data_IF_875546246020
#
_entry.id   IF_875546246020
#
_cell.length_a   1.000
_cell.length_b   1.000
_cell.length_c   1.000
_cell.angle_alpha   90.00
_cell.angle_beta   90.00
_cell.angle_gamma   90.00
#
_symmetry.space_group_name_H-M   'P 1'
#
loop_
_entity.id
_entity.type
_entity.pdbx_description
1 polymer ?
#
# COMPACT_ATOMS: atom_id res chain seq x y z
N UNK A 1 13.36 -7.04 -5.73
CA UNK A 1 12.37 -6.05 -4.31
C UNK A 1 10.96 -6.80 -5.27
N UNK A 2 10.53 -6.01 -6.30
CA UNK A 2 9.32 -6.34 -7.07
C UNK A 2 8.50 -7.46 -7.27
N UNK A 3 9.00 -8.72 -7.16
CA UNK A 3 8.24 -9.98 -7.49
C UNK A 3 8.39 -10.72 -6.54
N UNK A 4 9.05 -10.34 -5.24
CA UNK A 4 8.88 -11.18 -3.57
C UNK A 4 7.71 -10.18 -3.04
N UNK A 5 7.57 -8.81 -3.26
CA UNK A 5 6.31 -7.80 -3.23
C UNK A 5 4.75 -8.63 -3.36
N UNK A 6 5.43 -8.65 -5.04
CA UNK A 6 4.32 -9.42 -5.58
C UNK A 6 3.81 -11.02 -4.92
N UNK A 7 4.79 -11.95 -4.88
CA UNK A 7 4.45 -13.12 -4.15
C UNK A 7 3.83 -12.73 -2.96
N UNK A 8 4.46 -12.27 -1.64
CA UNK A 8 3.82 -11.53 -1.05
C UNK A 8 2.24 -11.28 -0.50
N UNK A 9 1.96 -10.56 -1.57
CA UNK A 9 0.60 -10.07 -2.01
C UNK A 9 -0.51 -11.40 -2.51
N UNK A 10 0.06 -12.45 -3.28
CA UNK A 10 -0.75 -13.62 -3.55
C UNK A 10 -0.71 -14.69 -2.61
N UNK A 11 0.43 -14.99 -2.00
CA UNK A 11 0.09 -16.13 -0.66
C UNK A 11 -0.69 -15.91 0.06
N UNK A 12 -0.54 -14.29 0.74
CA UNK A 12 -1.74 -13.87 1.76
C UNK A 12 -2.36 -12.64 0.71
N UNK A 13 -3.16 -12.29 0.40
CA UNK A 13 -4.38 -11.59 -0.14
C UNK A 13 -5.28 -10.57 0.65
N UNK A 14 -4.11 -10.25 2.13
CA UNK A 14 -4.94 -9.57 2.98
C UNK A 14 -3.92 -8.33 3.35
N UNK A 15 -3.85 -7.04 3.15
CA UNK A 15 -2.16 -6.35 3.67
C UNK A 15 -2.91 -5.55 5.11
N UNK A 16 -2.11 -5.81 6.22
CA UNK A 16 -2.34 -5.22 7.33
C UNK A 16 -2.01 -3.71 7.22
N UNK A 17 -3.06 -3.20 7.32
CA UNK A 17 -2.80 -0.78 7.39
C UNK A 17 -2.98 -0.48 8.22
N UNK A 18 -2.10 -0.56 9.43
CA UNK A 18 -1.87 0.07 10.86
C UNK A 18 -1.88 1.55 10.92
N UNK A 19 -2.63 2.02 11.61
CA UNK A 19 -2.99 3.26 11.50
C UNK A 19 -2.42 3.71 13.16
N UNK A 20 -1.87 3.25 14.18
CA UNK A 20 -1.34 3.23 15.78
C UNK A 20 -0.60 2.07 15.65
N UNK A 21 -0.06 1.93 17.35
CA UNK A 21 0.86 1.51 17.45
C UNK A 21 0.13 0.18 18.09
N UNK A 22 -0.90 0.53 18.74
CA UNK A 22 -2.01 -0.61 19.00
C UNK A 22 -1.93 -1.81 17.56
N UNK A 23 -2.67 -1.44 16.81
CA UNK A 23 -2.82 -1.70 15.79
C UNK A 23 -1.43 -2.53 14.66
N UNK A 24 -0.06 -1.86 14.85
CA UNK A 24 0.91 -2.46 14.65
C UNK A 24 1.21 -3.43 15.56
N UNK A 25 1.48 -3.62 16.78
CA UNK A 25 1.95 -4.96 17.59
C UNK A 25 0.78 -5.75 16.95
N UNK A 26 -0.58 -5.93 16.94
CA UNK A 26 -1.57 -6.64 16.05
C UNK A 26 -1.00 -7.38 14.81
N UNK A 27 -0.25 -6.24 14.00
CA UNK A 27 -0.25 -6.83 12.28
C UNK A 27 1.05 -7.34 12.54
N UNK A 28 1.61 -7.62 13.24
CA UNK A 28 2.97 -7.84 13.46
C UNK A 28 2.91 -9.39 14.12
N UNK A 29 1.93 -10.09 14.73
CA UNK A 29 0.85 -11.40 15.16
C UNK A 29 0.41 -11.78 13.64
N UNK A 30 -0.50 -10.99 12.49
CA UNK A 30 -1.04 -11.22 11.73
C UNK A 30 -0.33 -12.19 10.68
N UNK A 31 -0.99 -13.23 9.73
CA UNK A 31 -0.03 -14.10 8.73
C UNK A 31 0.41 -12.78 7.56
N UNK A 32 -0.13 -12.19 7.39
CA UNK A 32 0.09 -10.71 6.14
C UNK A 32 1.67 -10.78 6.09
N UNK A 33 2.27 -10.86 4.70
CA UNK A 33 3.67 -10.72 4.99
C UNK A 33 3.82 -8.72 4.68
N UNK A 34 2.64 -8.18 3.92
CA UNK A 34 2.89 -6.75 3.61
C UNK A 34 2.33 -6.18 5.33
N UNK A 35 2.65 -4.80 5.32
CA UNK A 35 1.81 -3.81 5.97
C UNK A 35 2.41 -2.52 5.59
N UNK A 36 0.96 -1.75 5.45
CA UNK A 36 1.17 -0.76 5.38
C UNK A 36 1.09 0.11 6.93
N UNK A 37 2.13 0.79 7.02
CA UNK A 37 2.26 2.19 8.18
C UNK A 37 1.30 3.35 7.46
N UNK A 38 0.32 3.49 8.28
CA UNK A 38 -0.31 4.79 7.70
C UNK A 38 -0.63 5.98 8.74
N UNK A 39 0.58 5.92 9.65
CA UNK A 39 1.04 6.72 10.49
C UNK A 39 2.11 7.41 11.49
N UNK A 40 2.33 7.93 11.78
CA UNK A 40 4.08 8.35 12.56
C UNK A 40 3.93 9.55 12.36
N UNK A 41 5.33 9.95 12.75
CA UNK A 41 5.84 11.56 12.50
C UNK A 41 7.70 11.26 12.01
N UNK A 42 8.20 11.89 11.69
CA UNK A 42 9.43 11.69 10.88
C UNK A 42 10.93 10.99 12.63
N UNK A 43 10.28 11.52 13.35
CA UNK A 43 11.13 10.88 14.84
C UNK A 43 10.84 9.24 15.65
N UNK A 44 9.95 9.05 14.66
CA UNK A 44 8.80 7.74 14.92
C UNK A 44 8.83 7.13 13.95
N UNK A 45 8.79 7.18 12.69
CA UNK A 45 8.99 6.22 11.84
C UNK A 45 9.88 5.20 11.34
N UNK A 46 11.48 5.74 11.84
CA UNK A 46 12.57 4.66 12.13
C UNK A 46 11.98 3.54 12.74
N UNK A 47 11.71 3.80 14.07
CA UNK A 47 11.05 2.81 15.19
C UNK A 47 9.98 2.23 14.38
N UNK A 48 8.97 2.53 14.15
CA UNK A 48 8.09 1.78 13.83
C UNK A 48 8.32 0.39 12.23
N UNK A 49 8.92 1.03 11.48
CA UNK A 49 9.71 0.58 10.59
C UNK A 49 10.07 -0.64 10.40
N UNK A 50 11.36 -0.05 11.66
CA UNK A 50 11.61 -1.63 12.56
C UNK A 50 11.57 -2.76 13.14
N UNK A 51 10.26 -1.88 14.12
CA UNK A 51 9.27 -3.24 14.26
C UNK A 51 8.90 -3.95 13.55
N UNK A 52 8.70 -3.71 12.06
CA UNK A 52 8.41 -4.42 10.98
C UNK A 52 9.03 -5.72 10.60
N UNK A 53 10.29 -4.58 10.38
CA UNK A 53 11.21 -5.88 9.82
C UNK A 53 11.86 -7.07 10.67
N UNK A 54 11.98 -6.46 11.75
CA UNK A 54 12.25 -7.61 13.07
C UNK A 54 11.07 -8.66 13.12
N UNK A 55 10.11 -8.69 12.30
CA UNK A 55 9.01 -9.29 12.50
C UNK A 55 9.30 -10.06 10.67
N UNK A 56 10.05 -9.87 10.37
CA UNK A 56 10.14 -10.79 8.85
C UNK A 56 9.15 -10.25 7.80
N UNK A 57 8.53 -9.11 7.88
CA UNK A 57 7.36 -8.64 7.32
C UNK A 57 8.15 -7.30 6.57
N UNK A 58 7.43 -7.49 5.10
CA UNK A 58 7.70 -6.14 4.20
C UNK A 58 6.64 -4.58 4.92
N UNK A 59 7.87 -3.61 5.04
CA UNK A 59 7.59 -2.32 5.65
C UNK A 59 7.26 -1.00 4.38
N UNK A 60 5.95 -1.43 3.85
CA UNK A 60 5.36 -0.14 2.55
C UNK A 60 5.10 1.10 3.75
N UNK A 61 5.71 2.34 3.59
CA UNK A 61 4.93 3.83 4.43
C UNK A 61 4.44 4.37 3.40
N UNK A 62 3.16 4.69 3.84
CA UNK A 62 2.56 6.22 3.50
C UNK A 62 3.60 7.82 3.68
N UNK A 63 3.95 7.60 3.27
CA UNK A 63 4.94 9.10 3.28
C UNK A 63 3.88 10.50 3.20
N UNK A 64 2.62 10.52 2.63
CA UNK A 64 1.95 11.57 2.70
C UNK A 64 1.40 11.78 3.83
N UNK A 65 0.99 10.64 4.99
CA UNK A 65 0.68 10.67 6.30
C UNK A 65 1.61 10.83 7.43
N UNK A 66 2.97 10.81 7.11
CA UNK A 66 4.26 10.81 8.75
C UNK A 66 3.96 12.17 8.30
N UNK A 67 3.92 12.47 9.86
CA UNK A 67 3.88 14.46 10.34
C UNK A 67 5.40 14.48 10.04
N UNK A 68 5.99 15.91 9.80
CA UNK A 68 7.17 16.37 9.60
C UNK A 68 8.21 16.10 8.57
N UNK A 69 6.88 15.52 7.59
CA UNK A 69 7.56 14.94 6.27
C UNK A 69 7.32 15.68 4.99
N UNK A 70 7.87 16.39 4.52
CA UNK A 70 7.47 17.45 3.15
C UNK A 70 7.09 16.30 1.64
N UNK A 71 6.78 17.20 0.72
CA UNK A 71 6.71 16.87 -0.88
C UNK A 71 7.81 17.09 -1.14
N UNK A 72 9.09 15.94 -1.23
CA UNK A 72 10.55 16.95 -1.55
C UNK A 72 11.30 15.44 -1.66
N UNK A 73 11.64 15.26 -3.06
CA UNK A 73 12.22 14.07 -3.57
C UNK A 73 13.01 13.52 -2.15
N UNK A 74 14.26 14.94 -1.32
CA UNK A 74 14.86 14.36 -0.28
C UNK A 74 14.48 13.59 0.72
N UNK A 75 13.04 13.16 0.94
CA UNK A 75 12.44 12.47 2.07
C UNK A 75 12.53 10.86 1.23
N UNK A 76 12.31 10.71 0.31
CA UNK A 76 12.79 9.33 -0.60
C UNK A 76 14.19 8.72 0.43
N UNK A 77 15.15 9.89 0.15
CA UNK A 77 16.49 9.73 0.79
C UNK A 77 16.54 9.76 2.18
N UNK A 78 15.75 10.80 2.34
CA UNK A 78 15.49 10.05 4.14
C UNK A 78 15.22 8.81 5.30
N UNK A 79 13.84 8.36 3.91
CA UNK A 79 13.85 6.83 4.10
C UNK A 79 14.89 6.04 3.71
N UNK A 80 15.07 5.84 2.76
CA UNK A 80 16.64 4.70 2.64
C UNK A 80 17.70 4.53 3.41
N UNK A 81 18.36 5.88 4.27
CA UNK A 81 19.51 6.43 4.32
C UNK A 81 19.18 5.98 6.13
N UNK A 82 17.89 6.61 6.69
CA UNK A 82 17.34 6.71 8.14
C UNK A 82 16.48 5.52 8.41
N UNK A 83 15.68 4.61 7.90
CA UNK A 83 15.03 3.58 7.84
C UNK A 83 15.29 2.48 7.12
N UNK A 84 14.67 1.26 7.73
CA UNK A 84 14.77 -0.27 6.97
C UNK A 84 13.88 -0.10 5.97
N UNK A 85 12.96 0.94 5.51
CA UNK A 85 11.48 0.67 4.93
C UNK A 85 11.77 -0.32 3.57
N UNK A 86 11.37 -0.93 3.25
CA UNK A 86 11.58 -1.91 1.66
C UNK A 86 10.33 -1.32 0.70
N UNK A 87 9.53 0.06 0.83
CA UNK A 87 8.58 0.88 0.08
C UNK A 87 8.01 1.99 0.43
N UNK A 88 6.91 2.46 -0.65
CA UNK A 88 6.32 3.58 -0.11
C UNK A 88 4.59 3.52 -0.79
N UNK A 89 4.13 4.27 -0.23
CA UNK A 89 2.92 4.67 -0.88
C UNK A 89 2.68 5.82 -1.01
N UNK A 90 2.15 6.46 -2.02
CA UNK A 90 1.96 7.69 -2.32
C UNK A 90 0.66 8.01 -2.97
N UNK A 91 0.18 9.58 -3.14
CA UNK A 91 -1.03 9.65 -4.14
C UNK A 91 0.13 10.19 -5.60
N UNK A 92 1.08 10.70 -5.13
CA UNK A 92 2.01 11.64 -6.12
C UNK A 92 3.07 11.25 -6.71
N UNK A 93 2.75 11.03 -8.12
CA UNK A 93 3.35 10.36 -9.29
C UNK A 93 4.73 10.76 -9.16
N UNK A 94 5.13 11.69 -8.82
CA UNK A 94 6.51 12.38 -8.65
C UNK A 94 7.11 11.45 -7.79
N UNK A 95 6.85 11.25 -6.23
CA UNK A 95 7.34 10.52 -5.04
C UNK A 95 7.32 8.81 -5.84
N UNK A 96 6.28 8.88 -6.26
CA UNK A 96 6.73 7.00 -6.62
C UNK A 96 7.64 7.18 -8.19
N UNK A 97 7.87 8.17 -8.79
CA UNK A 97 8.76 8.32 -10.24
C UNK A 97 10.36 8.17 -8.82
N UNK A 98 10.59 8.95 -7.93
CA UNK A 98 11.56 8.90 -7.35
C UNK A 98 12.09 8.05 -6.71
N UNK A 99 11.35 7.61 -5.65
CA UNK A 99 11.06 6.10 -4.62
C UNK A 99 11.70 4.93 -5.72
N UNK A 100 11.12 4.59 -7.14
CA UNK A 100 11.06 3.56 -7.96
C UNK A 100 12.65 3.82 -8.75
N UNK A 101 13.21 5.25 -8.58
CA UNK A 101 14.62 5.30 -9.10
C UNK A 101 15.68 4.93 -8.26
N UNK A 102 15.40 5.08 -6.89
CA UNK A 102 16.15 4.73 -5.48
C UNK A 102 15.87 3.39 -5.45
N UNK A 103 14.94 1.98 -6.10
CA UNK A 103 14.91 0.77 -6.17
C UNK A 103 13.95 0.39 -4.91
N UNK A 104 13.24 1.57 -4.30
CA UNK A 104 12.05 1.46 -3.14
C UNK A 104 11.00 0.73 -3.79
N UNK A 105 10.59 -0.11 -3.25
CA UNK A 105 8.61 -0.60 -3.74
C UNK A 105 8.08 0.56 -3.99
N UNK A 106 7.09 0.87 -4.76
CA UNK A 106 6.13 1.24 -4.82
C UNK A 106 4.81 1.25 -5.44
N UNK A 107 3.70 2.14 -4.36
CA UNK A 107 2.37 1.55 -4.45
C UNK A 107 1.73 2.76 -4.55
N UNK A 108 1.34 3.20 -5.75
CA UNK A 108 0.30 4.73 -6.46
C UNK A 108 -1.01 4.01 -5.69
N UNK A 109 -1.13 4.70 -4.58
CA UNK A 109 -2.33 5.07 -4.01
C UNK A 109 -3.47 6.05 -5.23
N UNK A 110 -4.78 5.27 -5.07
CA UNK A 110 -5.31 6.60 -6.39
C UNK A 110 -7.45 6.71 -5.49
N UNK A 111 -7.51 7.12 -5.72
CA UNK A 111 -9.12 7.47 -5.00
C UNK A 111 -9.99 7.88 -6.37
N UNK A 112 -10.58 6.69 -6.24
CA UNK A 112 -11.99 6.89 -7.18
C UNK A 112 -13.17 7.31 -7.02
N UNK A 113 -13.23 8.43 -7.04
CA UNK A 113 -14.82 9.09 -6.90
C UNK A 113 -15.59 9.76 -7.74
N UNK A 114 -15.11 9.68 -8.96
CA UNK A 114 -15.68 9.80 -10.14
C UNK A 114 -14.88 8.78 -11.64
N UNK A 115 -15.81 9.55 -12.85
CA UNK A 115 -14.95 9.13 -14.00
C UNK A 115 -13.51 9.92 -14.06
N UNK A 116 -13.16 11.24 -14.04
CA UNK A 116 -11.78 11.82 -13.69
C UNK A 116 -10.98 11.41 -13.83
N UNK A 117 -11.11 10.69 -11.82
CA UNK A 117 -10.28 10.26 -11.28
C UNK A 117 -9.84 8.69 -11.32
N UNK A 118 -10.84 7.91 -12.32
CA UNK A 118 -10.70 6.67 -13.16
C UNK A 118 -9.79 6.72 -13.94
N UNK A 119 -10.16 8.27 -15.08
CA UNK A 119 -9.27 8.66 -16.22
C UNK A 119 -8.07 8.97 -15.97
N UNK A 120 -7.75 9.57 -14.41
CA UNK A 120 -6.68 10.05 -14.20
C UNK A 120 -5.51 8.74 -13.62
N UNK A 121 -6.50 7.81 -13.05
CA UNK A 121 -5.52 6.38 -12.53
C UNK A 121 -4.62 5.71 -13.60
N UNK A 122 -5.62 5.75 -14.64
CA UNK A 122 -4.88 5.29 -16.06
C UNK A 122 -3.23 5.35 -16.39
N UNK A 123 -3.49 6.89 -16.40
CA UNK A 123 -2.16 7.47 -16.83
C UNK A 123 -1.40 7.24 -15.94
N UNK A 124 -1.61 7.63 -14.26
CA UNK A 124 -0.59 6.86 -13.28
C UNK A 124 0.15 5.37 -13.66
N UNK A 125 -1.00 4.35 -13.93
CA UNK A 125 -0.59 2.89 -14.26
C UNK A 125 0.28 2.97 -15.67
N UNK A 126 0.33 3.78 -16.54
CA UNK A 126 0.82 3.40 -17.94
C UNK A 126 2.31 4.75 -17.48
N UNK A 127 2.40 5.10 -16.57
CA UNK A 127 3.80 5.75 -16.01
C UNK A 127 4.71 4.60 -15.61
N UNK A 128 4.76 3.63 -16.05
CA UNK A 128 5.26 2.52 -15.49
C UNK A 128 6.59 2.80 -13.76
N UNK A 129 6.02 3.70 -13.38
CA UNK A 129 6.91 3.67 -12.04
C UNK A 129 6.36 3.07 -10.66
N UNK A 130 5.35 2.28 -10.90
CA UNK A 130 4.45 2.20 -9.74
C UNK A 130 4.90 0.61 -9.85
N UNK A 131 4.99 0.13 -9.02
CA UNK A 131 5.05 -1.65 -8.72
C UNK A 131 3.45 -2.29 -8.26
N UNK A 132 2.88 -1.33 -7.65
CA UNK A 132 1.23 -1.71 -7.53
C UNK A 132 0.53 -0.56 -7.40
N UNK A 133 -0.70 -0.38 -7.58
CA UNK A 133 -1.70 0.44 -7.01
C UNK A 133 -2.81 0.14 -5.99
N UNK A 134 -2.98 0.93 -5.35
CA UNK A 134 -3.94 0.87 -4.37
C UNK A 134 -5.17 1.68 -4.69
N UNK A 135 -6.55 1.14 -4.92
CA UNK A 135 -7.58 1.79 -5.17
C UNK A 135 -8.56 2.13 -3.90
N UNK A 136 -8.47 3.21 -3.54
CA UNK A 136 -10.01 3.69 -2.64
C UNK A 136 -11.13 3.88 -3.55
N UNK A 137 -12.46 4.19 -2.63
CA UNK A 137 -13.04 2.59 -1.87
C UNK A 137 -12.43 1.33 -2.37
N UNK A 138 -12.50 0.01 -1.81
CA UNK A 138 -12.35 -1.33 -2.00
C UNK A 138 -13.85 -1.61 -2.38
N UNK A 139 -14.98 -1.07 -1.88
CA UNK A 139 -15.95 -1.72 -1.93
C UNK A 139 -16.67 -1.72 -3.31
N UNK A 140 -16.24 -1.25 -4.31
CA UNK A 140 -16.44 -1.07 -5.41
C UNK A 140 -16.02 -2.44 -6.67
N UNK A 141 -16.52 -3.51 -6.73
CA UNK A 141 -15.96 -4.83 -7.81
C UNK A 141 -16.17 -4.62 -8.67
N UNK A 142 -17.16 -3.79 -9.45
CA UNK A 142 -17.50 -2.96 -11.02
C UNK A 142 -16.29 -2.43 -11.24
N UNK A 143 -16.25 -1.47 -10.69
CA UNK A 143 -15.09 -0.80 -10.91
C UNK A 143 -13.07 -1.36 -10.64
N UNK A 144 -13.14 -1.72 -9.80
CA UNK A 144 -11.70 -2.93 -9.62
C UNK A 144 -11.91 -3.79 -10.79
N UNK A 145 -12.80 -4.76 -11.33
CA UNK A 145 -12.89 -5.59 -12.37
C UNK A 145 -12.48 -4.23 -13.56
N UNK A 146 -13.01 -3.53 -13.89
CA UNK A 146 -12.79 -2.97 -14.62
C UNK A 146 -11.35 -1.74 -14.82
N UNK A 147 -10.72 -1.84 -13.60
CA UNK A 147 -9.56 -1.18 -14.00
C UNK A 147 -8.16 -2.12 -13.99
N UNK A 148 -8.52 -3.54 -13.49
CA UNK A 148 -7.65 -4.62 -13.40
C UNK A 148 -7.90 -4.90 -15.06
N UNK A 149 -9.10 -4.84 -15.79
CA UNK A 149 -8.84 -5.18 -17.26
C UNK A 149 -7.72 -4.24 -17.93
N UNK A 150 -7.52 -3.09 -17.59
CA UNK A 150 -6.51 -2.66 -18.11
C UNK A 150 -4.90 -2.17 -17.61
N UNK A 151 -5.19 -2.50 -16.45
CA UNK A 151 -3.67 -2.49 -15.37
C UNK A 151 -2.87 -3.60 -16.01
N UNK A 152 -1.60 -3.48 -15.81
CA UNK A 152 -1.06 -4.18 -16.23
C UNK A 152 0.17 -4.58 -14.36
N UNK A 153 -0.32 -3.94 -14.01
CA UNK A 153 0.29 -3.88 -12.27
C UNK A 153 -1.03 -4.71 -11.34
N UNK A 154 -0.31 -5.36 -10.17
CA UNK A 154 -1.45 -5.66 -9.00
C UNK A 154 -1.74 -4.48 -8.57
N UNK A 155 -3.20 -4.89 -8.29
CA UNK A 155 -4.63 -4.29 -7.93
C UNK A 155 -4.30 -4.55 -6.30
N UNK A 156 -4.19 -3.44 -5.50
CA UNK A 156 -4.60 -3.80 -4.00
C UNK A 156 -5.97 -2.90 -3.60
N UNK A 157 -7.08 -3.82 -3.38
CA UNK A 157 -8.71 -2.86 -2.98
C UNK A 157 -8.09 -2.46 -1.53
N UNK A 158 -8.83 -1.23 -1.30
CA UNK A 158 -8.45 -0.41 -0.18
C UNK A 158 -9.40 0.41 0.54
N UNK A 159 -9.83 0.10 1.79
CA UNK A 159 -10.98 1.33 2.27
C UNK A 159 -12.16 0.46 2.40
N UNK A 160 -12.93 1.13 3.31
CA UNK A 160 -14.66 0.54 3.65
C UNK A 160 -14.47 -0.95 3.68
N UNK A 161 -13.09 -1.63 3.94
CA UNK A 161 -13.74 -3.36 3.69
C UNK A 161 -13.97 -4.02 5.41
N UNK A 162 -15.05 -3.67 5.20
CA UNK A 162 -15.60 -4.30 6.91
C UNK A 162 -15.98 -5.50 7.42
N UNK A 163 -16.19 -6.51 6.14
CA UNK A 163 -15.84 -8.01 6.22
C UNK A 163 -15.54 -9.03 5.17
N UNK A 164 -15.54 -10.29 5.39
CA UNK A 164 -15.42 -11.18 4.17
C UNK A 164 -15.89 -10.79 3.03
N UNK A 165 -17.33 -10.80 2.61
CA UNK A 165 -17.90 -10.59 1.72
C UNK A 165 -16.56 -9.59 0.74
N UNK A 166 -17.01 -8.47 1.46
CA UNK A 166 -16.06 -7.39 1.11
C UNK A 166 -14.95 -7.92 0.31
N UNK A 167 -14.07 -8.49 1.48
CA UNK A 167 -12.88 -9.12 0.41
C UNK A 167 -12.95 -9.79 -0.62
N UNK A 168 -13.81 -10.85 -0.37
CA UNK A 168 -14.17 -12.04 -1.71
C UNK A 168 -14.29 -11.33 -2.78
N UNK A 169 -15.41 -10.61 -2.55
CA UNK A 169 -16.10 -9.81 -4.01
C UNK A 169 -15.22 -8.71 -4.71
N UNK A 170 -13.68 -8.48 -3.81
CA UNK A 170 -12.45 -7.22 -4.26
C UNK A 170 -11.63 -8.18 -4.89
N UNK A 171 -11.70 -9.72 -4.60
CA UNK A 171 -10.96 -10.91 -5.33
C UNK A 171 -10.91 -11.04 -6.20
N UNK A 172 -12.31 -11.30 -6.53
CA UNK A 172 -12.97 -12.15 -7.72
C UNK A 172 -13.17 -10.99 -8.22
N UNK A 173 -12.76 -9.94 -8.11
CA UNK A 173 -13.13 -8.94 -9.41
C UNK A 173 -11.60 -8.36 -9.79
N UNK A 174 -10.93 -9.04 -9.01
CA UNK A 174 -9.42 -9.34 -10.14
C UNK A 174 -8.23 -8.62 -9.11
N UNK A 175 -8.68 -8.06 -8.14
CA UNK A 175 -8.04 -7.43 -6.92
C UNK A 175 -6.74 -8.20 -6.77
N UNK A 176 -5.45 -8.00 -6.39
CA UNK A 176 -4.14 -8.82 -6.03
C UNK A 176 -4.38 -9.12 -4.38
N UNK A 177 -4.75 -7.86 -3.60
CA UNK A 177 -4.94 -8.42 -2.37
C UNK A 177 -5.68 -7.36 -1.88
N UNK A 178 -6.59 -7.26 -0.63
CA UNK A 178 -6.85 -6.12 0.09
C UNK A 178 -6.51 -5.43 1.36
N UNK A 179 -6.43 -4.34 1.42
CA UNK A 179 -5.78 -3.45 2.45
C UNK A 179 -7.05 -2.75 3.35
N UNK A 180 -6.70 -3.46 4.71
CA UNK A 180 -7.61 -3.16 5.51
C UNK A 180 -7.05 -2.42 6.82
N UNK A 181 -7.89 -1.75 7.94
CA UNK A 181 -7.54 -0.76 8.58
C UNK A 181 -8.01 -1.41 10.10
N UNK A 182 -9.08 -2.53 9.67
CA UNK A 182 -10.16 -3.24 10.21
C UNK A 182 -9.24 -4.53 11.21
N UNK A 183 -8.61 -4.89 12.35
CA UNK A 183 -7.77 -5.71 12.63
C UNK A 183 -8.03 -7.21 12.73
N UNK A 184 -9.53 -7.33 12.54
CA UNK A 184 -10.43 -8.63 12.63
C UNK A 184 -10.18 -9.00 10.83
N UNK A 185 -9.86 -8.35 10.06
CA UNK A 185 -9.77 -9.02 8.77
C UNK A 185 -8.17 -9.61 8.18
N UNK A 186 -7.31 -8.88 8.87
CA UNK A 186 -6.10 -9.81 9.16
C UNK A 186 -5.55 -10.53 9.39
N UNK A 187 -6.57 -11.40 9.99
CA UNK A 187 -7.00 -13.03 10.92
C UNK A 187 -7.86 -13.86 10.36
N UNK A 188 -8.17 -13.45 9.08
CA UNK A 188 -9.70 -13.93 8.04
C UNK A 188 -9.12 -14.79 6.92
#
# INVERSE_FOLDING_TARGET
MGKLFYEALEDVPVVSAVKDMEGLEKALEADSKVVFILFGDICSIRTIVKKVKDSDKIAIVHIDLIDGLSNRDIIINFLKENTEADGIISTKASMIKNAKEQGLITVQRCFILDSLSLEGSKKHMNSGYADAIEILPGVMPKIIKRIVSFSNLPVIAGGLIEDKEDIMMALQAGATAVSSTKNEIWFM
#
